data_IF_681557679512
#
_entry.id   IF_681557679512
#
_cell.length_a   1.000
_cell.length_b   1.000
_cell.length_c   1.000
_cell.angle_alpha   90.00
_cell.angle_beta   90.00
_cell.angle_gamma   90.00
#
_symmetry.space_group_name_H-M   'P 1'
#
loop_
_entity.id
_entity.type
_entity.pdbx_description
1 polymer ?
#
# COMPACT_ATOMS: atom_id res chain seq x y z
N UNK A 1 -25.89 -14.64 2.89
CA UNK A 1 -25.73 -13.32 2.12
C UNK A 1 -25.61 -13.61 0.54
N UNK A 2 -26.58 -12.70 -0.13
CA UNK A 2 -26.65 -12.75 -1.34
C UNK A 2 -25.07 -11.95 -1.93
N UNK A 3 -24.62 -12.36 -3.37
CA UNK A 3 -23.61 -12.29 -3.69
C UNK A 3 -23.65 -10.14 -4.34
N UNK A 4 -24.30 -9.83 -4.23
CA UNK A 4 -25.14 -8.70 -4.60
C UNK A 4 -24.82 -8.01 -3.05
N UNK A 5 -25.12 -8.58 -2.06
CA UNK A 5 -25.21 -7.70 0.04
C UNK A 5 -24.05 -7.89 -0.46
N UNK A 6 -22.84 -8.95 -0.74
CA UNK A 6 -21.35 -8.86 0.00
C UNK A 6 -20.92 -7.61 -0.42
N UNK A 7 -20.90 -7.91 -1.83
CA UNK A 7 -20.44 -6.43 -2.29
C UNK A 7 -20.43 -5.14 -2.09
N UNK A 8 -21.91 -4.68 -1.76
CA UNK A 8 -22.56 -3.50 -1.15
C UNK A 8 -21.75 -3.24 0.43
N UNK A 9 -21.82 -4.21 1.14
CA UNK A 9 -21.54 -4.18 2.55
C UNK A 9 -19.76 -3.82 2.31
N UNK A 10 -19.08 -4.74 1.68
CA UNK A 10 -17.88 -4.37 1.98
C UNK A 10 -17.25 -2.87 0.81
N UNK A 11 -17.92 -2.62 0.33
CA UNK A 11 -17.92 -1.34 -0.28
C UNK A 11 -18.63 0.16 0.61
N UNK A 12 -19.58 0.09 1.30
CA UNK A 12 -20.12 0.63 2.53
C UNK A 12 -18.86 0.49 3.87
N UNK A 13 -18.45 -0.77 4.01
CA UNK A 13 -17.15 -0.66 5.06
C UNK A 13 -16.09 0.25 4.47
N UNK A 14 -16.06 -0.28 2.74
CA UNK A 14 -14.72 0.68 3.02
C UNK A 14 -14.98 2.63 2.79
N UNK A 15 -15.91 2.89 2.41
CA UNK A 15 -16.22 4.30 2.11
C UNK A 15 -16.36 5.01 3.95
N UNK A 16 -17.05 3.95 4.90
CA UNK A 16 -17.38 4.30 5.86
C UNK A 16 -15.94 4.63 6.67
N UNK A 17 -15.18 3.72 6.55
CA UNK A 17 -13.71 3.42 6.88
C UNK A 17 -13.01 5.14 6.40
N UNK A 18 -12.88 5.34 5.27
CA UNK A 18 -12.24 6.63 4.90
C UNK A 18 -12.95 7.91 5.13
N UNK A 19 -14.65 7.68 5.64
CA UNK A 19 -15.33 9.32 5.84
C UNK A 19 -14.86 9.34 6.91
N UNK A 20 -14.35 8.63 8.11
CA UNK A 20 -14.29 8.48 9.22
C UNK A 20 -12.88 9.70 9.57
N UNK A 21 -12.27 9.47 8.01
CA UNK A 21 -10.71 10.40 8.63
C UNK A 21 -11.15 11.47 8.43
N UNK A 22 -12.13 12.81 8.10
CA UNK A 22 -12.48 13.86 7.93
C UNK A 22 -13.35 14.04 9.45
N UNK A 23 -14.00 14.08 10.22
CA UNK A 23 -14.32 14.14 11.58
C UNK A 23 -12.85 13.99 11.99
N UNK A 24 -12.04 13.34 12.00
CA UNK A 24 -11.10 12.78 12.92
C UNK A 24 -10.07 14.01 13.13
N UNK A 25 -9.87 14.22 11.35
CA UNK A 25 -8.37 15.60 11.53
C UNK A 25 -9.38 17.07 11.59
N UNK A 26 -10.37 17.13 12.14
CA UNK A 26 -11.38 18.33 12.21
C UNK A 26 -11.42 18.33 14.12
N UNK A 27 -11.62 17.01 14.49
CA UNK A 27 -11.21 16.79 16.11
C UNK A 27 -9.67 17.81 16.58
N UNK A 28 -8.98 16.85 15.87
CA UNK A 28 -7.31 17.17 15.99
C UNK A 28 -7.04 18.58 15.39
N UNK A 29 -7.59 18.83 14.60
CA UNK A 29 -7.04 20.39 13.99
C UNK A 29 -8.03 21.20 15.23
N UNK A 30 -9.16 21.39 15.50
CA UNK A 30 -9.55 22.29 17.24
C UNK A 30 -9.03 22.03 18.04
N UNK A 31 -8.29 20.86 18.60
CA UNK A 31 -7.72 20.82 19.70
C UNK A 31 -6.17 21.88 19.70
N UNK A 32 -5.68 21.99 18.30
CA UNK A 32 -4.68 22.12 17.81
C UNK A 32 -4.44 23.63 17.80
N UNK A 33 -5.58 24.20 17.45
CA UNK A 33 -5.79 25.45 17.55
C UNK A 33 -6.44 26.36 19.20
N UNK A 34 -6.68 25.53 19.60
CA UNK A 34 -7.49 25.69 20.99
C UNK A 34 -6.21 25.30 21.85
N UNK A 35 -5.53 24.43 22.14
CA UNK A 35 -4.16 24.30 22.74
C UNK A 35 -3.27 24.49 22.66
N UNK A 36 -2.72 24.61 21.33
CA UNK A 36 -1.15 24.71 20.77
C UNK A 36 -0.76 23.50 20.76
N UNK A 37 -1.38 22.49 20.89
CA UNK A 37 -1.36 20.68 21.05
C UNK A 37 -1.09 20.43 19.17
N UNK A 38 0.38 19.83 19.13
CA UNK A 38 0.48 19.60 18.16
C UNK A 38 0.86 17.94 17.66
N UNK A 39 0.09 16.85 17.03
CA UNK A 39 -0.61 15.41 16.70
C UNK A 39 1.68 15.15 16.51
N UNK A 40 1.95 14.25 17.64
CA UNK A 40 3.23 13.86 16.70
C UNK A 40 2.88 12.67 15.29
N UNK A 41 4.15 12.51 14.90
CA UNK A 41 4.04 11.79 13.65
C UNK A 41 3.74 10.26 14.00
N UNK A 42 4.43 9.59 15.38
CA UNK A 42 3.96 8.03 15.63
C UNK A 42 2.34 7.84 16.48
N UNK A 43 1.95 9.39 17.01
CA UNK A 43 0.69 9.52 16.95
C UNK A 43 -0.09 9.29 16.15
N UNK A 44 0.07 10.05 15.11
CA UNK A 44 -1.15 9.74 13.72
C UNK A 44 -1.01 8.48 13.22
N UNK A 45 0.16 7.70 12.91
CA UNK A 45 0.17 6.30 12.53
C UNK A 45 -1.04 5.49 13.49
N UNK A 46 -0.58 5.35 14.50
CA UNK A 46 -1.09 4.61 16.08
C UNK A 46 -2.70 4.78 15.66
N UNK A 47 -3.01 6.33 15.50
CA UNK A 47 -4.95 6.76 15.83
C UNK A 47 -5.03 6.25 14.17
N UNK A 48 -4.38 6.11 13.52
CA UNK A 48 -4.91 6.02 11.73
C UNK A 48 -5.21 4.52 11.88
N UNK A 49 -3.89 3.61 12.52
CA UNK A 49 -3.88 2.43 12.19
C UNK A 49 -5.68 1.58 13.06
N UNK A 50 -4.95 2.10 14.53
CA UNK A 50 -6.47 1.69 15.65
C UNK A 50 -7.56 2.21 15.42
N UNK A 51 -7.75 3.00 14.13
CA UNK A 51 -9.51 3.24 13.94
C UNK A 51 -9.49 2.16 12.35
N UNK A 52 -8.83 1.47 11.83
CA UNK A 52 -8.69 0.34 10.92
C UNK A 52 -9.31 -0.46 11.63
N UNK A 53 -8.37 -1.16 12.25
CA UNK A 53 -8.29 -2.11 13.39
C UNK A 53 -9.89 -2.09 13.75
N UNK A 54 -10.12 -1.20 14.18
CA UNK A 54 -11.89 -1.14 15.27
C UNK A 54 -13.21 -1.22 13.52
N UNK A 55 -12.36 -0.56 13.01
CA UNK A 55 -13.86 -0.63 11.39
C UNK A 55 -13.58 -2.22 10.96
N UNK A 56 -12.59 -2.48 10.99
CA UNK A 56 -12.12 -4.23 10.01
C UNK A 56 -13.15 -4.78 11.50
N UNK A 57 -12.70 -4.79 12.59
CA UNK A 57 -13.25 -5.75 13.56
C UNK A 57 -14.47 -5.58 13.62
N UNK A 58 -15.51 -4.38 13.33
CA UNK A 58 -16.87 -4.32 13.27
C UNK A 58 -17.09 -5.23 12.15
N UNK A 59 -16.37 -4.80 11.17
CA UNK A 59 -17.10 -5.99 9.84
C UNK A 59 -16.66 -6.88 9.95
N UNK A 60 -16.16 -7.59 10.40
CA UNK A 60 -15.87 -9.08 10.90
C UNK A 60 -17.18 -9.38 11.82
N UNK A 61 -17.64 -8.99 12.74
CA UNK A 61 -18.42 -8.70 13.48
C UNK A 61 -19.91 -9.20 13.24
N UNK A 62 -20.02 -7.96 12.33
CA UNK A 62 -21.50 -8.01 11.16
C UNK A 62 -21.43 -8.87 10.33
N UNK A 63 -20.03 -9.44 9.20
CA UNK A 63 -20.45 -10.26 8.29
C UNK A 63 -20.99 -11.46 8.77
N UNK A 64 -21.11 -12.20 9.87
CA UNK A 64 -21.53 -13.24 10.30
C UNK A 64 -21.16 -14.45 9.21
N UNK A 65 -19.92 -14.49 8.86
CA UNK A 65 -19.25 -15.44 8.35
C UNK A 65 -18.01 -15.72 8.81
N UNK A 66 -17.35 -16.94 8.10
CA UNK A 66 -16.16 -17.71 9.11
C UNK A 66 -14.91 -16.79 8.56
N UNK A 67 -14.49 -15.98 9.75
CA UNK A 67 -13.57 -14.58 8.96
C UNK A 67 -12.31 -15.58 8.18
N UNK A 68 -11.97 -16.30 8.41
CA UNK A 68 -10.64 -17.24 7.68
C UNK A 68 -10.82 -17.40 6.30
N UNK A 69 -12.31 -17.31 6.00
CA UNK A 69 -12.52 -18.25 4.64
C UNK A 69 -13.27 -16.71 4.12
N UNK A 70 -13.82 -15.63 4.68
CA UNK A 70 -14.02 -14.82 3.60
C UNK A 70 -12.69 -13.48 3.44
N UNK A 71 -11.56 -13.24 4.53
CA UNK A 71 -9.83 -12.83 4.52
C UNK A 71 -8.90 -13.69 3.62
N UNK A 72 -9.79 -15.17 3.37
CA UNK A 72 -8.52 -15.67 2.75
C UNK A 72 -7.23 -16.05 3.58
N UNK A 73 -7.26 -16.14 4.85
CA UNK A 73 -6.68 -16.67 5.96
C UNK A 73 -6.32 -18.19 5.66
N UNK A 74 -5.47 -18.43 4.83
CA UNK A 74 -4.67 -19.88 4.65
C UNK A 74 -3.25 -20.42 4.15
N UNK A 75 -3.13 -21.72 4.48
CA UNK A 75 -1.68 -21.69 4.42
C UNK A 75 -1.24 -21.73 3.10
N UNK A 76 0.14 -21.48 2.62
CA UNK A 76 0.34 -21.06 1.03
C UNK A 76 1.54 -22.03 1.38
N UNK A 77 1.90 -22.33 0.27
CA UNK A 77 3.35 -23.22 0.17
C UNK A 77 4.63 -22.32 0.08
N UNK A 78 5.36 -23.19 1.11
CA UNK A 78 6.62 -22.74 2.20
C UNK A 78 7.63 -22.06 0.38
N UNK A 79 7.46 -23.01 -0.45
CA UNK A 79 8.94 -22.00 -1.51
C UNK A 79 8.57 -20.93 -2.10
N UNK A 80 6.81 -20.88 -2.02
CA UNK A 80 6.70 -19.49 -2.61
C UNK A 80 6.54 -18.14 -1.59
N UNK A 81 6.74 -18.33 -0.31
CA UNK A 81 6.94 -17.59 0.40
C UNK A 81 8.58 -16.95 0.19
N UNK A 82 9.53 -18.01 -0.06
CA UNK A 82 10.95 -17.54 -0.89
C UNK A 82 10.70 -16.71 -2.12
N UNK A 83 9.80 -17.01 -2.96
CA UNK A 83 9.38 -16.49 -4.34
C UNK A 83 8.81 -15.13 -4.18
N UNK A 84 8.26 -15.17 -3.29
CA UNK A 84 7.26 -14.09 -3.31
C UNK A 84 8.53 -12.59 -2.75
N UNK A 85 9.50 -12.56 -1.43
CA UNK A 85 10.54 -12.15 -1.58
C UNK A 85 11.40 -11.62 -2.36
N UNK A 86 11.82 -12.42 -3.32
CA UNK A 86 12.22 -12.32 -4.70
C UNK A 86 11.57 -11.32 -5.75
N UNK A 87 9.91 -12.02 -5.89
CA UNK A 87 9.54 -11.34 -6.54
C UNK A 87 9.29 -9.81 -6.13
N UNK A 88 9.43 -9.55 -5.04
CA UNK A 88 9.33 -8.07 -4.63
C UNK A 88 10.46 -7.60 -5.08
N UNK A 89 11.97 -8.01 -4.47
CA UNK A 89 13.14 -7.21 -4.41
C UNK A 89 13.03 -7.08 -6.37
N UNK A 90 12.46 -8.29 -7.49
CA UNK A 90 12.22 -7.57 -8.67
C UNK A 90 11.54 -6.75 -9.48
N UNK A 91 10.62 -6.82 -8.27
CA UNK A 91 9.20 -5.65 -8.32
C UNK A 91 9.72 -3.95 -8.10
N UNK A 92 10.54 -3.95 -6.73
CA UNK A 92 10.67 -2.82 -5.72
C UNK A 92 11.52 -1.85 -7.08
N UNK A 93 12.51 -2.38 -7.93
CA UNK A 93 12.91 -0.91 -8.83
C UNK A 93 11.72 -0.55 -9.98
N UNK A 94 10.71 -1.09 -10.04
CA UNK A 94 9.12 0.04 -10.45
C UNK A 94 8.60 0.57 -9.31
N UNK A 95 8.58 0.14 -8.20
CA UNK A 95 7.93 1.06 -7.20
C UNK A 95 9.14 2.02 -6.64
N UNK A 96 10.63 1.90 -6.86
CA UNK A 96 11.07 3.67 -7.10
C UNK A 96 10.83 4.66 -8.00
N UNK A 97 11.09 3.96 -8.79
CA UNK A 97 10.94 4.42 -10.19
C UNK A 97 9.47 5.57 -10.70
N UNK A 98 8.47 4.72 -9.85
CA UNK A 98 7.15 5.33 -9.95
C UNK A 98 6.98 6.22 -8.67
N UNK A 99 8.35 6.51 -7.68
CA UNK A 99 8.37 7.05 -6.41
C UNK A 99 8.91 8.50 -7.08
N UNK A 100 9.62 8.14 -7.51
CA UNK A 100 10.80 9.15 -8.24
C UNK A 100 10.41 9.99 -9.41
N UNK A 101 8.89 9.46 -10.20
CA UNK A 101 8.58 10.21 -11.45
C UNK A 101 7.68 11.08 -10.72
N UNK A 102 6.81 10.43 -9.39
CA UNK A 102 5.88 11.38 -8.53
C UNK A 102 6.40 12.44 -7.81
N UNK A 103 7.78 12.62 -7.81
CA UNK A 103 8.35 13.32 -7.19
C UNK A 103 8.88 14.32 -8.04
N UNK A 104 8.43 14.77 -9.18
CA UNK A 104 9.03 15.54 -10.14
C UNK A 104 7.84 16.42 -10.23
N UNK A 105 6.36 16.18 -9.35
CA UNK A 105 5.24 16.46 -8.81
C UNK A 105 5.04 17.07 -7.62
N UNK A 106 5.10 16.23 -6.83
CA UNK A 106 5.00 16.64 -5.45
C UNK A 106 5.64 15.95 -4.20
N UNK A 107 5.94 16.28 -3.69
CA UNK A 107 6.98 15.90 -2.52
C UNK A 107 6.83 14.78 -1.71
N UNK A 108 7.74 14.11 -1.14
CA UNK A 108 7.78 12.82 -0.08
C UNK A 108 6.97 12.81 0.87
N UNK A 109 6.77 13.06 1.55
CA UNK A 109 6.12 13.05 2.77
C UNK A 109 6.18 11.89 3.58
N UNK A 110 5.95 10.50 2.90
CA UNK A 110 6.25 9.25 3.96
C UNK A 110 7.54 9.37 4.20
N UNK A 111 8.75 9.89 3.75
CA UNK A 111 10.24 9.41 4.55
C UNK A 111 10.29 10.60 4.77
N UNK A 112 9.78 11.80 5.80
CA UNK A 112 9.52 12.85 6.52
C UNK A 112 9.41 12.25 7.75
N UNK A 113 7.91 11.56 7.44
CA UNK A 113 6.79 10.89 8.40
C UNK A 113 7.49 9.73 9.10
N UNK A 114 8.62 8.92 8.20
CA UNK A 114 9.43 7.77 9.00
C UNK A 114 10.30 8.38 9.97
N UNK A 115 11.20 9.52 8.80
CA UNK A 115 12.54 10.05 10.23
C UNK A 115 11.83 10.21 11.16
N UNK A 116 10.90 11.66 11.39
CA UNK A 116 10.50 12.01 12.59
C UNK A 116 9.74 11.26 13.70
N UNK A 117 9.45 9.85 13.15
CA UNK A 117 8.96 8.51 14.27
C UNK A 117 10.72 7.91 14.43
N UNK A 118 11.46 8.54 13.34
CA UNK A 118 12.70 7.37 13.73
C UNK A 118 13.60 7.82 14.98
N UNK A 119 13.07 9.22 15.37
CA UNK A 119 13.93 10.15 16.35
C UNK A 119 13.34 9.42 17.57
N UNK A 120 11.97 9.19 17.50
CA UNK A 120 11.07 9.37 18.64
C UNK A 120 11.32 7.82 19.19
N UNK A 121 11.35 6.60 18.39
CA UNK A 121 11.43 5.19 18.84
C UNK A 121 12.33 4.02 18.63
N UNK A 122 12.96 2.93 18.82
CA UNK A 122 14.02 2.13 18.24
C UNK A 122 13.54 1.56 17.03
N UNK A 123 14.57 1.61 16.45
CA UNK A 123 14.48 0.39 14.87
C UNK A 123 13.36 -0.47 14.94
N UNK A 124 13.59 -1.49 16.09
CA UNK A 124 12.43 -2.32 16.25
C UNK A 124 10.63 -2.16 16.29
N UNK A 125 10.63 -0.92 17.14
CA UNK A 125 9.32 -0.58 16.91
C UNK A 125 8.66 -0.03 15.96
N UNK A 126 9.97 1.04 15.26
CA UNK A 126 9.60 1.36 13.87
C UNK A 126 8.92 0.35 12.94
N UNK A 127 9.96 -0.77 12.68
CA UNK A 127 9.53 -2.02 11.57
C UNK A 127 8.38 -2.27 12.26
N UNK A 128 8.14 -2.46 13.24
CA UNK A 128 6.81 -2.57 13.65
C UNK A 128 5.41 -1.87 13.43
N UNK A 129 5.61 -0.88 14.02
CA UNK A 129 4.57 0.23 13.95
C UNK A 129 4.52 0.58 12.49
N UNK A 130 5.63 0.56 11.79
CA UNK A 130 5.44 1.33 10.29
C UNK A 130 5.42 0.34 8.94
N UNK A 131 6.28 -0.91 9.61
CA UNK A 131 6.09 -1.88 8.83
C UNK A 131 5.22 -2.88 8.69
N UNK A 132 5.29 -3.83 10.25
CA UNK A 132 4.50 -5.03 10.32
C UNK A 132 2.72 -4.49 10.63
N UNK A 133 2.21 -3.01 11.47
CA UNK A 133 1.33 -2.97 11.63
C UNK A 133 0.60 -2.35 10.43
N UNK A 134 0.43 -1.46 8.90
CA UNK A 134 -0.18 -1.14 8.28
C UNK A 134 -0.19 -2.89 7.57
N UNK A 135 0.97 -3.61 7.15
CA UNK A 135 0.89 -4.52 6.43
C UNK A 135 -0.09 -5.43 7.18
N UNK A 136 -0.79 -5.92 8.06
CA UNK A 136 -1.68 -6.91 8.37
C UNK A 136 -2.94 -6.26 8.39
N UNK A 137 -3.31 -4.64 8.65
CA UNK A 137 -4.56 -4.21 8.14
C UNK A 137 -4.63 -4.20 6.71
N UNK A 138 -3.53 -2.91 6.31
CA UNK A 138 -4.16 -2.72 5.32
C UNK A 138 -4.90 -3.50 3.89
N UNK A 139 -3.84 -4.91 3.91
CA UNK A 139 -4.36 -5.86 3.52
C UNK A 139 -5.21 -6.76 3.66
N UNK A 140 -6.33 -6.75 4.94
CA UNK A 140 -7.57 -7.17 5.43
C UNK A 140 -8.58 -6.19 4.89
N UNK A 141 -8.10 -4.93 4.82
CA UNK A 141 -9.13 -4.05 3.98
C UNK A 141 -9.22 -4.46 2.44
N UNK A 142 -8.26 -4.22 1.69
CA UNK A 142 -8.17 -4.76 0.14
C UNK A 142 -8.12 -5.80 -0.14
N UNK A 143 -7.08 -6.62 0.80
CA UNK A 143 -7.31 -8.10 -0.15
C UNK A 143 -8.43 -9.33 0.86
N UNK A 144 -8.35 -8.96 1.89
CA UNK A 144 -9.54 -9.65 2.48
C UNK A 144 -11.01 -9.16 2.55
N UNK A 145 -11.29 -8.14 1.98
CA UNK A 145 -12.69 -7.52 2.18
C UNK A 145 -12.92 -7.22 0.66
N UNK A 146 -12.21 -5.74 0.01
CA UNK A 146 -12.31 -5.64 -1.17
C UNK A 146 -12.03 -6.87 -2.35
N UNK A 147 -11.44 -7.22 -2.68
CA UNK A 147 -10.63 -7.99 -3.46
C UNK A 147 -11.44 -9.34 -3.51
N UNK A 148 -12.48 -9.87 -2.34
CA UNK A 148 -12.84 -11.12 -1.96
C UNK A 148 -13.90 -10.83 -2.50
N UNK A 149 -14.49 -9.66 -2.39
CA UNK A 149 -16.25 -9.38 -2.94
C UNK A 149 -16.39 -8.97 -4.18
N UNK A 150 -15.16 -8.17 -4.81
CA UNK A 150 -15.31 -8.10 -6.07
C UNK A 150 -14.96 -9.14 -7.52
N UNK A 151 -14.13 -9.92 -6.80
CA UNK A 151 -14.10 -11.06 -7.47
C UNK A 151 -15.26 -11.56 -7.97
N UNK A 152 -16.04 -11.85 -6.78
CA UNK A 152 -17.34 -12.87 -7.35
C UNK A 152 -17.99 -12.25 -8.50
N UNK A 153 -17.75 -10.53 -8.80
CA UNK A 153 -18.29 -10.51 -10.44
C UNK A 153 -17.16 -10.63 -11.23
N UNK A 154 -15.88 -9.71 -11.31
CA UNK A 154 -15.08 -10.51 -11.99
C UNK A 154 -13.54 -10.34 -11.44
N UNK A 155 -12.43 -11.86 -11.50
CA UNK A 155 -11.19 -11.38 -11.12
C UNK A 155 -10.47 -9.94 -11.45
N UNK A 156 -10.60 -9.41 -12.58
CA UNK A 156 -10.26 -8.69 -13.63
C UNK A 156 -10.31 -6.86 -12.10
N UNK A 157 -11.93 -6.96 -12.02
CA UNK A 157 -12.34 -5.90 -11.16
C UNK A 157 -11.68 -5.49 -9.76
N UNK A 158 -12.12 -7.55 -9.20
CA UNK A 158 -11.41 -7.08 -7.97
C UNK A 158 -9.73 -6.42 -7.86
N UNK A 159 -8.78 -7.13 -8.75
CA UNK A 159 -7.45 -6.80 -9.05
C UNK A 159 -7.36 -5.61 -8.81
N UNK A 160 -8.41 -4.71 -9.76
CA UNK A 160 -8.11 -3.19 -9.90
C UNK A 160 -8.37 -2.48 -9.07
N UNK A 161 -9.88 -2.86 -8.29
CA UNK A 161 -10.93 -1.91 -7.58
C UNK A 161 -10.00 -2.16 -6.14
N UNK A 162 -9.23 -3.66 -5.95
CA UNK A 162 -8.21 -3.31 -4.50
C UNK A 162 -7.12 -2.93 -4.33
N UNK A 163 -6.56 -2.89 -5.82
CA UNK A 163 -5.35 -1.95 -6.13
C UNK A 163 -5.71 0.30 -6.21
N UNK A 164 -6.69 -0.02 -6.51
CA UNK A 164 -6.64 1.85 -6.17
C UNK A 164 -7.26 1.75 -5.01
N UNK A 165 -7.86 0.94 -4.50
CA UNK A 165 -8.58 1.15 -3.09
C UNK A 165 -6.89 1.36 -1.92
N UNK A 166 -6.56 0.40 -2.64
CA UNK A 166 -4.93 0.47 -1.58
C UNK A 166 -4.09 1.85 -1.76
N UNK A 167 -3.81 2.13 -3.02
CA UNK A 167 -3.19 3.23 -3.24
C UNK A 167 -4.07 4.51 -2.75
N UNK A 168 -5.69 4.64 -2.64
CA UNK A 168 -6.21 5.83 -2.39
C UNK A 168 -6.47 6.15 -0.59
N UNK A 169 -6.42 4.85 -0.14
CA UNK A 169 -6.06 4.90 1.48
C UNK A 169 -4.66 5.42 1.78
N UNK A 170 -3.66 5.55 1.43
CA UNK A 170 -2.76 6.67 1.65
C UNK A 170 -2.53 7.81 1.76
N UNK A 171 -3.83 8.71 0.60
CA UNK A 171 -4.22 9.77 0.90
C UNK A 171 -3.11 10.54 0.70
N UNK A 172 -1.78 10.44 0.19
CA UNK A 172 -0.72 11.04 -0.57
C UNK A 172 -0.81 10.89 -2.25
N UNK A 173 -0.19 12.37 -2.79
CA UNK A 173 -0.07 11.57 -4.13
C UNK A 173 0.86 11.01 -4.55
N UNK A 174 2.48 11.25 -3.90
CA UNK A 174 3.37 11.02 -4.45
C UNK A 174 3.29 9.27 -4.26
N UNK A 175 2.72 8.82 -3.28
CA UNK A 175 2.76 7.90 -2.76
C UNK A 175 1.80 6.48 -3.46
N UNK A 176 0.56 7.39 -3.55
CA UNK A 176 -0.33 6.63 -4.59
C UNK A 176 0.03 6.23 -5.81
N UNK A 177 0.91 6.81 -6.57
CA UNK A 177 1.28 6.15 -7.59
C UNK A 177 2.36 4.58 -7.75
N UNK A 178 3.36 4.35 -7.05
CA UNK A 178 3.93 3.24 -6.44
C UNK A 178 2.34 2.38 -5.70
N UNK A 179 1.63 3.28 -5.15
CA UNK A 179 1.12 2.17 -4.07
C UNK A 179 -0.12 1.54 -4.85
N UNK A 180 -0.54 1.97 -6.23
CA UNK A 180 -1.20 1.41 -6.95
C UNK A 180 -0.21 0.10 -7.83
N UNK A 181 0.58 0.17 -8.12
CA UNK A 181 1.49 -0.55 -8.90
C UNK A 181 1.66 -2.22 -8.04
N UNK A 182 2.35 -1.88 -6.51
CA UNK A 182 2.20 -2.53 -5.18
C UNK A 182 0.78 -3.42 -4.96
N UNK A 183 -0.34 -2.61 -5.42
CA UNK A 183 -1.48 -2.63 -5.34
C UNK A 183 -1.99 -4.38 -6.05
N UNK A 184 -1.89 -3.49 -7.80
CA UNK A 184 -1.71 -4.96 -8.57
C UNK A 184 -0.77 -6.02 -8.18
N UNK A 185 -0.02 -5.89 -7.84
CA UNK A 185 1.27 -6.93 -7.54
C UNK A 185 0.65 -7.72 -6.47
N UNK A 186 0.20 -6.93 -5.15
CA UNK A 186 -0.10 -7.69 -4.19
C UNK A 186 -1.35 -8.89 -4.64
N UNK A 187 -2.19 -7.83 -4.82
CA UNK A 187 -3.60 -8.83 -5.56
C UNK A 187 -3.32 -9.80 -6.39
N UNK A 188 -2.16 -9.64 -7.20
CA UNK A 188 -1.87 -10.78 -8.21
C UNK A 188 -1.26 -11.82 -7.28
N UNK A 189 -0.67 -11.44 -6.54
CA UNK A 189 0.30 -12.32 -5.21
C UNK A 189 -0.64 -13.54 -4.53
N UNK A 190 -1.93 -12.72 -3.81
CA UNK A 190 -3.02 -13.21 -3.44
C UNK A 190 -3.82 -14.26 -4.15
N UNK A 191 -3.96 -13.94 -5.26
CA UNK A 191 -4.47 -14.73 -6.68
C UNK A 191 -3.61 -16.37 -6.69
N UNK A 192 -2.61 -15.81 -6.75
CA UNK A 192 -1.52 -16.99 -7.62
C UNK A 192 -1.11 -17.97 -6.09
N UNK A 193 -1.50 -17.51 -4.77
CA UNK A 193 -0.86 -17.99 -3.52
C UNK A 193 -2.32 -18.70 -2.62
N UNK A 194 -3.38 -17.98 -3.42
CA UNK A 194 -4.74 -18.12 -2.43
C UNK A 194 -4.93 -17.55 -0.94
N UNK A 195 -3.62 -16.59 -0.73
CA UNK A 195 -3.18 -16.52 0.94
C UNK A 195 -3.09 -14.99 1.27
N UNK A 196 -3.75 -14.52 1.72
CA UNK A 196 -3.72 -13.12 2.29
C UNK A 196 -2.02 -12.70 2.85
N UNK A 197 -1.81 -14.25 3.65
CA UNK A 197 -0.48 -14.06 4.00
C UNK A 197 0.73 -13.75 3.71
N UNK A 198 0.59 -14.60 2.30
CA UNK A 198 2.13 -14.18 1.17
C UNK A 198 2.08 -12.69 1.31
N UNK A 199 0.80 -11.58 0.74
CA UNK A 199 0.90 -10.50 0.44
C UNK A 199 0.78 -9.71 2.21
N UNK A 200 0.26 -10.07 3.01
CA UNK A 200 1.24 -9.68 4.25
C UNK A 200 2.46 -9.59 4.18
N UNK A 201 2.93 -10.65 4.35
CA UNK A 201 4.23 -10.83 4.09
C UNK A 201 5.44 -9.87 3.13
N UNK A 202 4.95 -10.29 2.27
CA UNK A 202 5.30 -8.82 0.85
C UNK A 202 5.67 -7.27 1.64
N UNK A 203 4.43 -7.13 2.00
CA UNK A 203 4.19 -5.62 2.39
C UNK A 203 4.40 -5.36 3.65
N UNK A 204 5.23 -6.20 4.88
CA UNK A 204 5.63 -5.79 5.74
C UNK A 204 7.41 -5.76 5.60
N UNK A 205 7.76 -6.40 4.41
CA UNK A 205 8.76 -6.61 3.87
C UNK A 205 9.39 -5.36 3.31
N UNK A 206 8.24 -5.16 2.13
CA UNK A 206 8.71 -3.70 1.82
C UNK A 206 8.19 -2.56 2.35
N UNK A 207 8.05 -2.20 3.32
CA UNK A 207 7.92 -1.47 4.42
C UNK A 207 8.77 -1.55 4.98
N UNK A 208 9.33 -2.35 5.43
CA UNK A 208 10.39 -2.74 7.06
C UNK A 208 11.87 -2.09 5.89
N UNK A 209 12.05 -2.60 4.95
CA UNK A 209 12.95 -2.15 3.83
C UNK A 209 13.10 -0.45 3.82
N UNK A 210 11.94 -0.12 3.38
CA UNK A 210 11.97 1.85 3.80
C UNK A 210 12.14 2.50 4.84
N UNK A 211 11.73 1.68 6.28
CA UNK A 211 12.02 1.95 7.48
C UNK A 211 13.64 2.01 7.72
N UNK A 212 13.72 0.62 7.51
CA UNK A 212 15.33 0.41 7.61
C UNK A 212 16.48 1.61 6.61
N UNK A 213 16.39 1.76 5.15
CA UNK A 213 17.25 2.92 4.58
C UNK A 213 16.79 4.33 5.49
N UNK A 214 15.52 5.21 5.98
CA UNK A 214 15.35 6.12 6.42
C UNK A 214 16.04 5.75 8.19
N UNK A 215 16.02 4.80 8.92
CA UNK A 215 17.00 4.92 10.34
C UNK A 215 18.19 4.58 10.00
N UNK A 216 18.84 4.30 8.89
CA UNK A 216 20.19 3.83 8.65
C UNK A 216 20.51 5.12 7.71
N UNK A 217 20.00 5.98 7.73
CA UNK A 217 20.72 7.11 6.98
C UNK A 217 21.48 8.37 7.59
N UNK A 218 21.22 8.41 8.86
CA UNK A 218 22.56 8.77 9.93
C UNK A 218 23.68 8.45 9.90
N UNK A 219 23.55 6.93 10.07
CA UNK A 219 25.02 6.00 9.97
C UNK A 219 25.32 6.27 8.75
N UNK A 220 24.86 6.07 7.61
CA UNK A 220 25.14 5.98 6.04
C UNK A 220 26.17 7.67 5.49
N UNK A 221 25.66 8.70 6.31
CA UNK A 221 26.18 10.13 6.01
C UNK A 221 27.58 9.68 6.54
N UNK A 222 27.08 9.06 8.23
CA UNK A 222 28.61 9.25 9.30
C UNK A 222 29.84 8.82 8.40
N UNK A 223 29.32 7.40 8.01
CA UNK A 223 30.14 6.76 7.25
C UNK A 223 30.94 7.06 6.07
N UNK A 224 29.90 7.93 5.21
CA UNK A 224 30.61 8.70 4.46
C UNK A 224 31.54 9.71 4.80
N UNK A 225 31.38 10.40 5.43
CA UNK A 225 32.44 11.69 5.96
C UNK A 225 33.63 10.69 6.25
N UNK A 226 33.33 9.29 7.05
CA UNK A 226 34.63 8.52 7.84
C UNK A 226 35.98 8.41 7.28
N UNK A 227 34.82 8.20 5.39
CA UNK A 227 35.53 7.19 4.21
C UNK A 227 36.06 8.27 3.52
N UNK A 228 35.73 9.35 3.49
CA UNK A 228 35.76 10.69 2.51
C UNK A 228 37.18 12.04 2.93
N UNK A 229 36.79 11.68 4.27
CA UNK A 229 37.16 12.99 5.21
C UNK A 229 36.30 14.65 5.02
N UNK A 230 35.70 14.39 4.37
CA UNK A 230 34.33 15.68 3.49
C UNK A 230 33.38 15.35 4.44
N UNK A 231 32.65 15.96 5.07
CA UNK A 231 31.70 16.72 5.70
C UNK A 231 30.34 16.43 4.42
N UNK A 232 29.28 15.93 4.72
CA UNK A 232 28.41 16.05 4.20
C UNK A 232 27.50 17.41 4.36
N UNK A 233 27.28 18.04 3.18
CA UNK A 233 26.39 19.44 3.05
C UNK A 233 25.14 19.34 3.63
N UNK A 234 24.52 18.13 3.37
CA UNK A 234 22.95 18.23 4.33
C UNK A 234 23.00 17.39 5.81
N UNK A 235 22.50 17.69 6.44
CA UNK A 235 22.23 16.06 7.42
C UNK A 235 20.55 15.22 7.11
N UNK A 236 20.51 14.32 7.16
CA UNK A 236 19.32 13.30 7.35
C UNK A 236 17.88 13.94 6.96
N UNK A 237 17.80 14.88 7.95
CA UNK A 237 16.78 15.59 8.05
C UNK A 237 15.81 16.34 6.89
N UNK A 238 17.41 17.23 6.66
CA UNK A 238 17.35 17.97 5.83
C UNK A 238 17.10 17.89 4.17
N UNK A 239 18.28 16.29 4.63
CA UNK A 239 18.13 15.74 2.82
C UNK A 239 16.46 15.12 2.62
N UNK A 240 15.86 14.83 3.71
CA UNK A 240 14.37 14.23 3.41
C UNK A 240 13.33 15.05 3.38
N UNK A 241 13.65 16.29 4.06
CA UNK A 241 12.62 17.24 3.94
C UNK A 241 12.89 18.18 2.73
N UNK A 242 13.82 18.49 2.42
CA UNK A 242 14.39 19.32 0.85
C UNK A 242 14.07 18.35 0.00
N UNK A 243 14.00 16.99 -0.30
CA UNK A 243 13.76 15.95 -1.19
C UNK A 243 15.06 16.12 -1.78
N UNK A 244 15.16 15.42 -3.23
CA UNK A 244 15.80 15.08 -4.29
C UNK A 244 15.88 16.46 -4.97
N UNK A 245 16.41 17.22 -5.99
CA UNK A 245 16.45 18.33 -6.77
C UNK A 245 16.13 17.53 -8.07
N UNK A 246 15.38 18.03 -8.65
CA UNK A 246 14.96 17.80 -10.02
C UNK A 246 16.25 17.50 -11.36
N UNK A 247 17.09 17.71 -11.13
CA UNK A 247 18.19 17.11 -12.01
C UNK A 247 18.67 15.86 -11.62
N UNK A 248 18.54 15.44 -10.11
CA UNK A 248 18.94 14.44 -9.38
C UNK A 248 17.74 13.22 -9.43
N UNK A 249 16.82 13.63 -9.39
CA UNK A 249 15.23 12.76 -9.93
C UNK A 249 15.31 12.37 -11.67
N UNK A 250 15.57 13.50 -12.32
CA UNK A 250 15.63 12.81 -13.55
C UNK A 250 16.88 11.73 -13.89
N UNK A 251 18.26 12.06 -13.05
CA UNK A 251 19.29 10.94 -13.33
C UNK A 251 18.58 9.67 -12.71
N UNK A 252 17.83 9.99 -11.20
CA UNK A 252 17.44 8.38 -10.65
C UNK A 252 16.36 7.77 -11.54
N UNK A 253 15.78 8.65 -12.05
CA UNK A 253 14.71 7.67 -13.12
C UNK A 253 15.48 7.20 -14.42
N UNK A 254 16.19 8.11 -15.25
CA UNK A 254 17.91 7.24 -16.00
C UNK A 254 18.32 6.16 -15.59
N UNK A 255 18.62 5.98 -14.65
CA UNK A 255 19.45 4.78 -13.72
C UNK A 255 18.57 3.86 -13.63
N UNK A 256 17.35 4.30 -13.08
CA UNK A 256 16.26 3.07 -12.19
C UNK A 256 15.53 2.10 -13.94
N UNK A 257 15.06 3.15 -15.04
CA UNK A 257 14.79 2.85 -16.31
C UNK A 257 14.63 1.44 -16.67
N UNK A 258 16.04 0.89 -16.54
CA UNK A 258 16.85 -0.33 -17.26
C UNK A 258 16.30 -1.54 -16.02
N UNK A 259 16.74 -1.34 -14.69
CA UNK A 259 16.09 -2.15 -13.73
C UNK A 259 14.52 -2.18 -13.42
N UNK A 260 14.17 -1.70 -13.65
CA UNK A 260 12.72 -1.30 -13.33
C UNK A 260 11.62 -2.18 -15.00
N UNK A 261 12.85 -2.06 -16.24
CA UNK A 261 12.12 -2.92 -17.47
C UNK A 261 12.21 -4.29 -17.15
N UNK A 262 13.79 -4.68 -16.56
CA UNK A 262 13.92 -5.89 -16.47
C UNK A 262 13.06 -6.14 -15.37
N UNK A 263 12.92 -5.73 -14.15
CA UNK A 263 12.18 -6.21 -12.95
C UNK A 263 10.89 -6.23 -13.22
N UNK A 264 10.43 -5.63 -14.21
CA UNK A 264 8.41 -6.03 -15.04
C UNK A 264 8.84 -7.84 -15.09
N UNK A 265 9.55 -7.88 -16.20
CA UNK A 265 9.66 -9.28 -16.85
C UNK A 265 9.67 -10.14 -16.40
N UNK A 266 10.47 -10.05 -14.77
CA UNK A 266 10.69 -11.01 -13.46
C UNK A 266 10.17 -11.78 -12.99
N UNK A 267 8.94 -10.41 -12.54
CA UNK A 267 8.01 -10.39 -11.56
C UNK A 267 6.96 -10.88 -12.32
N UNK A 268 6.71 -11.06 -13.35
CA UNK A 268 5.24 -11.76 -14.36
C UNK A 268 6.16 -13.21 -14.64
N UNK A 269 7.39 -13.57 -14.74
CA UNK A 269 7.60 -15.02 -14.71
C UNK A 269 7.88 -15.54 -13.07
N UNK A 270 7.49 -14.92 -12.10
CA UNK A 270 7.87 -15.32 -10.46
C UNK A 270 6.41 -15.46 -10.02
N UNK A 271 5.76 -14.28 -10.61
CA UNK A 271 4.01 -14.69 -10.26
C UNK A 271 3.45 -15.73 -10.68
N UNK A 272 3.76 -16.09 -12.29
CA UNK A 272 3.53 -17.61 -12.85
C UNK A 272 4.13 -18.57 -11.85
N UNK A 273 5.64 -18.81 -12.06
CA UNK A 273 5.96 -19.85 -11.05
C UNK A 273 5.44 -19.89 -9.44
N UNK A 274 4.73 -18.92 -8.82
CA UNK A 274 4.32 -19.16 -7.75
C UNK A 274 2.78 -19.60 -7.85
N UNK A 275 2.31 -19.07 -8.99
CA UNK A 275 0.87 -19.52 -9.07
C UNK A 275 0.99 -21.14 -9.82
N UNK A 276 2.13 -21.47 -9.75
CA UNK A 276 2.03 -23.15 -10.63
C UNK A 276 2.23 -23.95 -9.36
N UNK A 277 3.34 -23.65 -7.96
CA UNK A 277 3.77 -24.19 -7.03
C UNK A 277 2.37 -24.00 -6.12
N UNK A 278 1.53 -23.65 -6.16
CA UNK A 278 0.30 -23.40 -5.35
C UNK A 278 -0.65 -24.42 -6.54
N UNK A 279 -0.80 -24.44 -7.64
CA UNK A 279 -1.73 -24.85 -8.36
C UNK A 279 -2.96 -24.43 -8.76
N UNK A 280 -2.20 -22.95 -9.47
CA UNK A 280 -3.46 -22.18 -9.25
C UNK A 280 -3.08 -21.12 -10.57
N UNK A 281 -2.49 -21.83 -11.73
CA UNK A 281 -2.44 -21.06 -12.69
C UNK A 281 -3.13 -20.85 -13.81
N UNK A 282 -4.62 -21.83 -13.60
CA UNK A 282 -5.39 -21.43 -14.43
C UNK A 282 -5.93 -20.23 -14.19
N UNK A 283 -5.90 -19.51 -12.97
CA UNK A 283 -6.25 -18.21 -13.15
C UNK A 283 -5.70 -16.98 -13.79
N UNK A 284 -4.89 -17.01 -14.04
CA UNK A 284 -3.51 -16.61 -15.27
C UNK A 284 -4.23 -17.03 -16.50
N UNK A 285 -4.32 -18.12 -16.72
CA UNK A 285 -4.94 -18.39 -18.33
C UNK A 285 -6.52 -17.45 -18.28
N UNK A 286 -7.41 -17.68 -16.93
CA UNK A 286 -8.63 -16.98 -17.16
C UNK A 286 -8.61 -15.31 -17.39
N UNK A 287 -7.38 -14.79 -17.29
CA UNK A 287 -6.88 -13.16 -17.62
C UNK A 287 -6.83 -12.78 -18.90
N UNK A 288 -6.73 -13.94 -19.91
CA UNK A 288 -6.41 -13.93 -21.44
C UNK A 288 -7.28 -14.67 -22.03
N UNK A 289 -7.72 -15.86 -21.60
CA UNK A 289 -8.93 -16.90 -22.99
C UNK A 289 -9.79 -16.28 -22.43
N UNK A 290 -10.75 -16.25 -23.78
CA UNK A 290 -12.02 -15.82 -23.57
C UNK A 290 -13.11 -17.58 -23.07
N UNK A 291 -12.28 -18.38 -23.45
CA UNK A 291 -12.87 -19.92 -22.93
C UNK A 291 -13.37 -20.16 -21.54
N UNK A 292 -11.86 -19.73 -20.67
CA UNK A 292 -12.06 -19.74 -19.44
C UNK A 292 -12.67 -18.83 -18.50
N UNK A 293 -12.92 -17.03 -19.00
CA UNK A 293 -13.52 -16.50 -18.75
C UNK A 293 -15.20 -16.53 -18.84
N UNK A 294 -15.68 -17.25 -19.79
CA UNK A 294 -16.77 -17.89 -20.10
C UNK A 294 -17.49 -18.71 -18.78
N UNK A 295 -16.59 -19.64 -18.37
CA UNK A 295 -15.99 -20.81 -17.54
C UNK A 295 -16.49 -20.17 -16.17
N UNK A 296 -15.87 -19.25 -15.80
CA UNK A 296 -15.26 -18.59 -15.00
C UNK A 296 -16.99 -18.26 -13.60
N UNK A 297 -16.49 -18.87 -12.58
CA UNK A 297 -17.53 -19.01 -11.54
C UNK A 297 -18.21 -17.75 -10.94
N UNK A 298 -18.73 -16.53 -12.22
CA UNK A 298 -18.92 -15.38 -11.64
C UNK A 298 -20.34 -14.89 -11.30
N UNK A 299 -20.86 -14.23 -10.76
CA UNK A 299 -21.84 -13.70 -10.52
C UNK A 299 -22.18 -12.68 -11.21
N UNK A 300 -22.62 -12.55 -12.52
CA UNK A 300 -22.77 -10.79 -13.80
C UNK A 300 -24.46 -10.40 -12.83
N UNK A 301 -24.84 -10.59 -12.19
CA UNK A 301 -25.70 -9.85 -11.50
C UNK A 301 -25.21 -8.50 -10.68
N UNK A 302 -24.54 -9.20 -10.00
CA UNK A 302 -23.50 -8.02 -8.85
C UNK A 302 -23.02 -6.78 -9.54
N UNK A 303 -23.44 -5.43 -9.37
CA UNK A 303 -23.05 -4.25 -9.93
C UNK A 303 -21.37 -3.80 -9.83
N UNK A 304 -20.86 -4.30 -10.89
CA UNK A 304 -19.22 -3.51 -10.42
C UNK A 304 -18.45 -2.31 -9.88
N UNK A 305 -19.33 -1.36 -10.13
CA UNK A 305 -19.29 -0.46 -8.79
C UNK A 305 -20.67 0.15 -8.38
N UNK A 306 -20.94 0.79 -7.44
CA UNK A 306 -21.63 1.56 -6.48
C UNK A 306 -21.61 2.49 -6.09
N UNK A 307 -22.64 3.43 -5.28
CA UNK A 307 -22.56 4.71 -5.08
C UNK A 307 -21.32 4.78 -4.17
N UNK A 308 -21.47 4.07 -2.92
CA UNK A 308 -20.17 3.91 -1.82
C UNK A 308 -19.18 3.52 -2.29
N UNK A 309 -18.58 2.92 -3.25
CA UNK A 309 -17.50 2.21 -3.42
C UNK A 309 -17.20 3.76 -4.13
N UNK A 310 -17.48 4.46 -5.47
CA UNK A 310 -17.54 6.39 -5.79
C UNK A 310 -16.92 6.55 -4.59
N UNK A 311 -17.91 7.46 -3.76
CA UNK A 311 -17.76 8.50 -2.70
C UNK A 311 -16.25 8.21 -1.83
N UNK A 312 -16.28 6.27 -1.69
CA UNK A 312 -15.01 6.21 -1.04
C UNK A 312 -13.71 6.78 -2.03
N UNK A 313 -13.57 6.89 -2.60
CA UNK A 313 -12.48 6.59 -3.46
C UNK A 313 -12.51 8.77 -4.28
N UNK A 314 -13.42 9.14 -3.94
CA UNK A 314 -13.89 10.72 -4.23
C UNK A 314 -13.31 11.24 -2.82
N UNK A 315 -13.37 10.62 -1.25
CA UNK A 315 -13.11 11.30 -0.66
C UNK A 315 -11.45 11.03 -0.13
N UNK A 316 -10.82 10.32 -0.44
CA UNK A 316 -9.80 9.40 -0.82
C UNK A 316 -8.64 10.84 -1.58
N UNK A 317 -9.52 10.89 -2.78
CA UNK A 317 -8.63 11.94 -3.31
C UNK A 317 -8.74 13.55 -3.44
N UNK A 318 -10.10 13.72 -3.06
CA UNK A 318 -10.20 15.06 -2.28
C UNK A 318 -9.37 15.20 -1.17
N UNK A 319 -9.20 14.23 -0.28
CA UNK A 319 -7.84 14.40 0.84
C UNK A 319 -6.19 14.48 0.25
N UNK A 320 -6.16 13.43 -0.24
CA UNK A 320 -4.61 13.43 -1.24
C UNK A 320 -4.41 15.08 -1.80
N UNK A 321 -6.06 16.13 -2.96
CA UNK A 321 -5.56 16.59 -3.22
C UNK A 321 -5.40 18.20 -2.54
N UNK A 322 -5.78 18.25 -0.92
CA UNK A 322 -6.02 19.12 -0.36
C UNK A 322 -4.35 19.23 -0.07
N UNK A 323 -3.44 17.69 0.61
CA UNK A 323 -1.95 17.29 1.08
C UNK A 323 -1.26 18.14 0.03
N UNK A 324 -1.63 17.63 -1.22
CA UNK A 324 -0.51 18.27 -2.23
C UNK A 324 -0.32 19.44 -2.52
N UNK A 325 -2.07 19.96 -2.44
CA UNK A 325 -1.76 21.59 -2.72
C UNK A 325 -1.37 22.51 -1.23
N UNK A 326 -1.66 22.20 -0.13
CA UNK A 326 -1.29 22.47 1.03
C UNK A 326 0.23 22.70 0.93
N UNK A 327 0.73 21.41 0.53
CA UNK A 327 2.70 21.24 0.21
C UNK A 327 3.33 22.65 -0.59
N UNK A 328 2.36 22.88 -1.84
CA UNK A 328 2.54 23.01 -3.43
C UNK A 328 2.16 25.17 -2.40
N UNK A 329 1.95 25.33 -1.28
CA UNK A 329 1.52 26.74 -1.23
C UNK A 329 2.86 27.77 -0.54
N UNK A 330 3.81 26.45 0.11
CA UNK A 330 5.06 26.87 0.85
C UNK A 330 5.90 27.53 0.35
N UNK A 331 6.15 27.16 -1.02
CA UNK A 331 7.06 27.10 -2.33
C UNK A 331 6.50 28.79 -2.81
#
# INVERSE_FOLDING_TARGET
MSNKAKVLHADLFFFLTVLFVIPLNIVILYISQTTGWQMSALANVLISQGYFIVCVSIYCLAARQKVSETLRIRKFHLGSAFLVLVLLLTASPVAYWLNAASQLFVTNEVATTIYDISVDIPYLAGILVIGALPALVEEIICRGVLLSAHSLRSLRAGIIISAVAFACLHMDFNQMAYAFFLGLLFALIVEATGSILSTMLAHAVFNAVSVSFVYLLPFIIELQESLTGMAAEMGAEEMLTQGAGQSEILLALLLLTPFAGAGLVLSGLLLYLIAKLNQREEIFMSLYKKEYKENAPVDRSVPLVNPFLVAGFVVCLVMALFGALATMAEY
#
